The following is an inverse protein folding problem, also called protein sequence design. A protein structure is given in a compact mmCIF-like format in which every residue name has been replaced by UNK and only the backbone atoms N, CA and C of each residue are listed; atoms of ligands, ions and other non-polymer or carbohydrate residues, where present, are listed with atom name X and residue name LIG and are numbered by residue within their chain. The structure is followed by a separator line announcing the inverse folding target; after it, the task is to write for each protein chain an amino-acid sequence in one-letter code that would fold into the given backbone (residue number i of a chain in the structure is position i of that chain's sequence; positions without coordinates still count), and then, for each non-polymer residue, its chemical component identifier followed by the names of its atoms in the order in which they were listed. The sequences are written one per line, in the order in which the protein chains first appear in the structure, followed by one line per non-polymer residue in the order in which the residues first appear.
data_IF_587056313578
#
_entry.id   IF_587056313578
#
_cell.length_a   1.000
_cell.length_b   1.000
_cell.length_c   1.000
_cell.angle_alpha   90.00
_cell.angle_beta   90.00
_cell.angle_gamma   90.00
#
_symmetry.space_group_name_H-M   'P 1'
#
loop_
_entity.id
_entity.type
_entity.pdbx_description
1 polymer ?
#
# COMPACT_ATOMS: atom_id res chain seq x y z
N UNK A 1 39.10 30.29 -55.94
CA UNK A 1 38.36 29.28 -56.88
C UNK A 1 38.19 28.22 -56.11
N UNK A 2 37.18 27.62 -55.68
CA UNK A 2 36.24 25.64 -55.03
C UNK A 2 37.68 25.42 -54.33
N UNK A 3 37.45 24.98 -53.05
CA UNK A 3 35.70 24.52 -52.91
C UNK A 3 36.06 24.31 -51.24
N UNK A 4 34.92 24.72 -50.42
CA UNK A 4 34.56 24.35 -49.25
C UNK A 4 33.61 23.36 -48.70
N UNK A 5 33.83 22.52 -47.60
CA UNK A 5 32.77 21.64 -47.13
C UNK A 5 32.77 20.30 -47.11
N UNK A 6 32.71 19.36 -46.32
CA UNK A 6 32.52 19.94 -44.90
C UNK A 6 32.88 18.74 -44.05
N UNK A 7 32.48 18.71 -42.97
CA UNK A 7 33.05 17.72 -41.52
C UNK A 7 32.07 16.39 -41.34
N UNK A 8 32.30 15.56 -41.68
CA UNK A 8 31.81 14.03 -40.92
C UNK A 8 32.68 13.49 -39.92
N UNK A 9 32.69 14.49 -38.64
CA UNK A 9 33.21 13.94 -37.05
C UNK A 9 31.91 12.61 -37.18
N UNK A 10 32.85 11.45 -37.52
CA UNK A 10 32.68 10.06 -37.03
C UNK A 10 33.12 9.91 -35.69
N UNK A 11 32.60 10.04 -34.82
CA UNK A 11 32.26 10.05 -33.72
C UNK A 11 32.69 8.35 -33.67
N UNK A 12 33.92 8.22 -33.47
CA UNK A 12 34.29 6.80 -32.96
C UNK A 12 33.67 6.01 -31.73
N UNK A 13 31.99 5.81 -31.82
CA UNK A 13 31.48 4.69 -30.84
C UNK A 13 32.32 3.60 -31.06
N UNK A 14 33.35 3.24 -29.92
CA UNK A 14 34.33 2.02 -29.36
C UNK A 14 32.96 0.79 -29.40
N UNK A 15 32.50 -0.32 -29.98
CA UNK A 15 31.71 -1.36 -29.94
C UNK A 15 31.94 -1.42 -28.58
N UNK A 16 30.59 -1.52 -27.94
CA UNK A 16 30.15 -2.65 -26.82
C UNK A 16 30.31 -4.07 -27.01
N UNK A 17 31.45 -4.44 -26.66
CA UNK A 17 32.30 -5.41 -26.27
C UNK A 17 31.77 -6.96 -27.50
N UNK A 18 32.96 -7.92 -27.74
CA UNK A 18 31.99 -8.89 -28.80
C UNK A 18 31.53 -10.01 -28.18
N UNK A 19 31.10 -9.90 -27.17
CA UNK A 19 30.28 -10.50 -26.62
C UNK A 19 28.52 -10.38 -27.10
N UNK A 20 28.33 -9.24 -27.79
CA UNK A 20 27.12 -8.86 -28.18
C UNK A 20 26.98 -9.58 -28.81
N UNK A 21 27.61 -10.34 -29.80
CA UNK A 21 27.44 -10.80 -31.84
C UNK A 21 27.25 -12.14 -31.29
N UNK A 22 27.72 -12.84 -30.31
CA UNK A 22 27.82 -14.12 -30.10
C UNK A 22 26.83 -14.83 -29.28
N UNK A 23 25.90 -14.24 -28.67
CA UNK A 23 24.78 -14.43 -28.32
C UNK A 23 23.78 -14.39 -28.87
N UNK A 24 23.13 -15.92 -29.58
CA UNK A 24 21.93 -16.07 -29.73
C UNK A 24 21.36 -16.85 -28.46
N UNK A 25 20.60 -16.18 -27.82
CA UNK A 25 19.68 -17.38 -26.68
C UNK A 25 18.94 -17.53 -27.42
N UNK A 26 18.88 -19.15 -27.10
CA UNK A 26 17.50 -19.63 -27.72
C UNK A 26 17.06 -19.82 -25.89
N UNK A 27 16.14 -19.75 -26.08
CA UNK A 27 14.98 -19.97 -25.15
C UNK A 27 14.61 -21.17 -25.17
N UNK A 28 15.37 -21.84 -23.77
CA UNK A 28 14.67 -23.49 -23.38
C UNK A 28 13.13 -23.52 -23.18
N UNK A 29 12.60 -23.01 -23.12
CA UNK A 29 11.51 -23.09 -23.04
C UNK A 29 10.75 -21.93 -21.84
N UNK A 30 9.37 -21.50 -22.39
CA UNK A 30 9.15 -20.96 -20.92
C UNK A 30 8.69 -21.30 -19.70
N UNK A 31 8.20 -20.76 -18.58
CA UNK A 31 7.93 -20.96 -17.53
C UNK A 31 6.76 -22.31 -17.66
N UNK A 32 6.57 -23.28 -17.26
CA UNK A 32 5.28 -24.57 -17.72
C UNK A 32 4.20 -23.63 -17.26
N UNK A 33 3.11 -23.58 -17.81
CA UNK A 33 1.59 -22.63 -17.86
C UNK A 33 0.24 -23.02 -18.49
N UNK A 34 -0.60 -23.27 -18.20
CA UNK A 34 -1.92 -23.55 -18.45
C UNK A 34 -2.05 -23.38 -20.17
N UNK A 35 -2.61 -24.21 -20.95
CA UNK A 35 -2.91 -23.96 -22.35
C UNK A 35 -3.75 -22.40 -22.18
N UNK A 36 -3.33 -21.77 -23.60
CA UNK A 36 -4.03 -20.40 -23.56
C UNK A 36 -5.36 -19.79 -24.26
N UNK A 37 -6.47 -21.32 -24.58
CA UNK A 37 -6.95 -21.61 -25.97
C UNK A 37 -7.55 -22.98 -25.53
N UNK A 38 -8.65 -23.50 -25.89
CA UNK A 38 -9.86 -24.34 -25.77
C UNK A 38 -10.70 -24.26 -26.92
N UNK A 39 -11.14 -25.22 -27.15
CA UNK A 39 -11.70 -25.11 -29.14
C UNK A 39 -13.17 -25.92 -28.50
N UNK A 40 -13.42 -26.20 -27.11
CA UNK A 40 -14.86 -26.52 -26.48
C UNK A 40 -15.39 -26.07 -25.32
N UNK A 41 -15.85 -26.53 -24.63
CA UNK A 41 -16.62 -25.36 -23.75
C UNK A 41 -15.75 -24.74 -22.71
N UNK A 42 -15.97 -23.44 -22.08
CA UNK A 42 -14.79 -22.68 -20.95
C UNK A 42 -16.68 -22.09 -19.97
N UNK A 43 -16.08 -22.11 -18.93
CA UNK A 43 -16.18 -21.27 -18.11
C UNK A 43 -16.12 -19.82 -17.91
N UNK A 44 -16.49 -19.21 -17.83
CA UNK A 44 -16.28 -17.86 -17.66
C UNK A 44 -16.48 -16.44 -16.86
N UNK A 45 -15.99 -15.44 -16.64
CA UNK A 45 -16.14 -14.26 -15.85
C UNK A 45 -15.70 -13.40 -16.40
N UNK A 46 -16.60 -11.87 -16.41
CA UNK A 46 -16.17 -11.07 -17.24
C UNK A 46 -15.25 -10.15 -16.34
N UNK A 47 -14.08 -9.53 -16.95
CA UNK A 47 -13.76 -8.77 -16.17
C UNK A 47 -13.68 -7.31 -16.61
N UNK A 48 -13.91 -6.34 -15.47
CA UNK A 48 -14.37 -5.00 -15.94
C UNK A 48 -13.52 -4.08 -14.93
N UNK A 49 -13.09 -2.98 -15.32
CA UNK A 49 -12.58 -1.46 -14.31
C UNK A 49 -13.46 -0.61 -14.57
N UNK A 50 -12.71 0.94 -14.09
CA UNK A 50 -13.26 1.69 -14.40
C UNK A 50 -13.59 2.19 -15.99
N UNK A 51 -12.94 1.85 -16.80
CA UNK A 51 -13.16 1.97 -18.37
C UNK A 51 -14.33 1.36 -18.76
N UNK A 52 -15.20 0.23 -17.98
CA UNK A 52 -15.92 -0.82 -18.58
C UNK A 52 -15.46 -1.87 -18.76
N UNK A 53 -15.82 -2.75 -19.36
CA UNK A 53 -15.46 -4.30 -19.64
C UNK A 53 -14.70 -4.13 -20.28
N UNK A 54 -13.43 -4.88 -19.65
CA UNK A 54 -11.63 -5.50 -20.56
C UNK A 54 -11.78 -6.38 -21.50
N UNK A 55 -12.72 -7.48 -21.13
CA UNK A 55 -12.50 -8.75 -21.18
C UNK A 55 -12.87 -9.56 -20.07
N UNK A 56 -12.64 -10.44 -20.75
CA UNK A 56 -12.93 -12.12 -19.61
C UNK A 56 -12.02 -13.62 -19.01
N UNK A 57 -12.27 -13.56 -17.91
CA UNK A 57 -11.23 -14.34 -17.56
C UNK A 57 -11.96 -16.03 -17.94
N UNK A 58 -11.08 -16.95 -18.56
CA UNK A 58 -11.64 -18.59 -18.76
C UNK A 58 -11.20 -19.69 -18.69
N UNK A 59 -11.82 -20.58 -18.06
CA UNK A 59 -10.90 -21.82 -17.93
C UNK A 59 -11.92 -23.34 -18.76
N UNK A 60 -10.81 -23.52 -19.07
CA UNK A 60 -11.56 -25.20 -19.36
C UNK A 60 -10.71 -26.00 -18.56
N UNK A 61 -11.13 -27.43 -17.84
CA UNK A 61 -10.26 -28.22 -17.18
C UNK A 61 -9.86 -29.34 -18.12
N UNK A 62 -11.31 -29.82 -18.77
CA UNK A 62 -10.86 -30.91 -20.16
C UNK A 62 -9.70 -30.36 -21.29
N UNK A 63 -9.74 -29.50 -21.30
CA UNK A 63 -8.63 -28.86 -22.41
C UNK A 63 -7.31 -28.27 -21.46
N UNK A 64 -7.40 -28.26 -19.90
CA UNK A 64 -6.48 -27.80 -19.42
C UNK A 64 -6.08 -26.21 -19.55
N UNK A 65 -7.08 -25.25 -20.13
CA UNK A 65 -7.10 -24.37 -20.22
C UNK A 65 -7.28 -23.30 -19.22
N UNK A 66 -6.47 -22.26 -18.77
CA UNK A 66 -6.75 -20.85 -18.16
C UNK A 66 -6.33 -20.09 -19.11
N UNK A 67 -7.27 -18.91 -19.04
CA UNK A 67 -6.48 -17.20 -19.49
C UNK A 67 -7.46 -15.87 -19.01
N UNK A 68 -6.20 -15.10 -19.48
CA UNK A 68 -7.72 -13.53 -19.37
C UNK A 68 -7.57 -13.43 -21.24
N UNK A 69 -9.00 -13.11 -21.84
CA UNK A 69 -9.36 -12.88 -23.10
C UNK A 69 -9.58 -11.36 -23.19
N UNK A 70 -8.54 -10.68 -23.89
CA UNK A 70 -8.80 -9.39 -23.84
C UNK A 70 -9.85 -8.77 -24.92
N UNK A 71 -10.58 -8.05 -24.67
CA UNK A 71 -11.80 -7.08 -25.40
C UNK A 71 -10.53 -6.28 -26.51
N UNK A 72 -10.84 -6.30 -27.56
CA UNK A 72 -9.39 -5.71 -28.53
C UNK A 72 -10.00 -4.09 -28.51
N UNK A 73 -11.65 -4.12 -28.80
CA UNK A 73 -12.10 -2.20 -28.86
C UNK A 73 -12.03 -1.22 -27.29
N UNK A 74 -11.45 -2.13 -26.65
CA UNK A 74 -11.30 -1.19 -25.22
C UNK A 74 -9.89 -0.80 -24.88
N UNK A 75 -8.84 -1.07 -25.95
CA UNK A 75 -7.59 -0.75 -26.55
C UNK A 75 -6.36 -0.72 -25.19
N UNK A 76 -5.77 0.19 -25.25
CA UNK A 76 -4.61 -0.13 -24.32
C UNK A 76 -4.68 -1.15 -22.92
N UNK A 77 -6.19 -0.23 -22.46
CA UNK A 77 -6.43 -0.53 -21.00
C UNK A 77 -6.77 -1.93 -20.69
N UNK A 78 -7.68 -2.03 -21.54
CA UNK A 78 -7.79 -3.64 -21.71
C UNK A 78 -6.64 -5.11 -21.82
N UNK A 79 -5.32 -4.42 -22.37
CA UNK A 79 -4.19 -5.31 -22.63
C UNK A 79 -3.62 -5.29 -21.54
N UNK A 80 -3.35 -4.01 -20.66
CA UNK A 80 -2.55 -3.83 -19.47
C UNK A 80 -3.01 -4.67 -18.66
N UNK A 81 -4.10 -5.18 -18.75
CA UNK A 81 -4.82 -5.78 -17.75
C UNK A 81 -4.03 -7.72 -17.61
N UNK A 82 -3.87 -7.92 -18.62
CA UNK A 82 -2.86 -9.26 -18.92
C UNK A 82 -1.46 -9.19 -18.19
N UNK A 83 -0.92 -8.21 -17.76
CA UNK A 83 -0.04 -8.53 -17.03
C UNK A 83 -0.08 -9.75 -15.48
N UNK A 84 -1.13 -8.55 -14.70
CA UNK A 84 -1.78 -9.16 -13.53
C UNK A 84 -2.18 -10.91 -13.66
N UNK A 85 -2.89 -10.93 -14.43
CA UNK A 85 -3.95 -12.21 -14.66
C UNK A 85 -2.90 -13.61 -15.21
N UNK A 86 -1.63 -13.04 -15.68
CA UNK A 86 -0.94 -13.99 -16.18
C UNK A 86 0.04 -14.43 -14.84
N UNK A 87 0.47 -13.28 -14.22
CA UNK A 87 1.06 -13.69 -12.70
C UNK A 87 0.40 -14.50 -11.84
N UNK A 88 -0.93 -14.46 -11.45
CA UNK A 88 -1.60 -15.10 -10.96
C UNK A 88 -1.87 -16.61 -11.24
N UNK A 89 -2.18 -16.44 -12.57
CA UNK A 89 -2.28 -17.81 -13.78
C UNK A 89 -1.38 -19.07 -13.13
N UNK A 90 0.41 -18.58 -13.40
CA UNK A 90 1.50 -19.10 -13.42
C UNK A 90 1.72 -19.30 -11.85
N UNK A 91 1.35 -18.51 -10.96
CA UNK A 91 1.35 -18.71 -9.45
C UNK A 91 0.58 -20.25 -9.40
N UNK A 92 -0.49 -19.81 -9.71
CA UNK A 92 -1.70 -21.18 -9.87
C UNK A 92 -1.07 -22.59 -10.28
N UNK A 93 -0.31 -22.70 -11.95
CA UNK A 93 -0.01 -23.79 -12.55
C UNK A 93 1.46 -24.40 -11.36
N UNK A 94 1.95 -23.17 -11.04
CA UNK A 94 3.37 -23.84 -9.79
C UNK A 94 2.84 -24.57 -8.91
N UNK A 95 1.24 -24.40 -8.38
CA UNK A 95 1.04 -25.30 -7.30
C UNK A 95 0.09 -26.42 -7.44
N UNK A 96 0.13 -26.70 -9.15
CA UNK A 96 -0.60 -27.65 -9.31
C UNK A 96 -2.01 -27.77 -9.48
N UNK A 97 -2.78 -27.15 -9.31
CA UNK A 97 -4.31 -25.79 -9.42
C UNK A 97 -4.79 -26.83 -11.02
N UNK A 98 -6.24 -27.16 -10.71
CA UNK A 98 -6.72 -27.55 -12.25
C UNK A 98 -7.42 -26.05 -12.73
N UNK A 99 -7.55 -26.08 -14.14
CA UNK A 99 -7.88 -24.88 -14.66
C UNK A 99 -9.18 -24.09 -13.95
N UNK A 100 -10.23 -24.65 -13.30
CA UNK A 100 -11.08 -24.38 -12.78
C UNK A 100 -10.91 -23.48 -11.23
N UNK A 101 -10.06 -24.24 -10.40
CA UNK A 101 -9.37 -23.73 -9.32
C UNK A 101 -8.31 -22.56 -9.31
N UNK A 102 -7.28 -22.92 -10.54
CA UNK A 102 -6.80 -21.41 -10.79
C UNK A 102 -7.68 -20.30 -11.17
N UNK A 103 -8.65 -20.39 -11.84
CA UNK A 103 -9.67 -19.48 -11.93
C UNK A 103 -10.69 -19.05 -11.20
N UNK A 104 -11.06 -20.01 -9.74
CA UNK A 104 -11.58 -19.56 -9.15
C UNK A 104 -10.86 -18.53 -8.23
N UNK A 105 -9.48 -19.27 -7.88
CA UNK A 105 -8.41 -18.20 -7.07
C UNK A 105 -8.05 -16.66 -7.73
N UNK A 106 -7.82 -16.60 -9.08
CA UNK A 106 -7.67 -15.47 -9.66
C UNK A 106 -8.36 -14.32 -10.00
N UNK A 107 -9.97 -15.02 -9.87
CA UNK A 107 -11.05 -13.95 -9.29
C UNK A 107 -10.82 -13.63 -8.15
N UNK A 108 -10.36 -14.36 -6.81
CA UNK A 108 -10.55 -14.29 -5.69
C UNK A 108 -9.18 -13.13 -5.19
N UNK A 109 -7.90 -12.92 -5.80
CA UNK A 109 -6.66 -12.46 -5.67
C UNK A 109 -6.81 -11.08 -7.03
N UNK A 110 -7.38 -11.72 -8.38
CA UNK A 110 -7.47 -10.41 -8.88
C UNK A 110 -8.24 -9.04 -8.79
N UNK A 111 -7.66 -7.95 -9.02
CA UNK A 111 -7.90 -6.31 -8.88
C UNK A 111 -7.74 -5.76 -7.66
N UNK A 112 -7.64 -4.49 -8.16
CA UNK A 112 -8.94 -2.96 -7.61
C UNK A 112 -9.01 -2.88 -9.01
N UNK A 113 -9.62 -1.61 -9.25
CA UNK A 113 -10.28 -1.22 -10.53
C UNK A 113 -8.54 -0.80 -11.88
N UNK A 114 -7.73 -1.16 -11.07
CA UNK A 114 -6.40 -0.90 -12.05
C UNK A 114 -5.61 -2.12 -11.77
N UNK A 115 -5.18 -3.86 -12.60
CA UNK A 115 -5.58 -2.91 -13.92
C UNK A 115 -7.21 -3.32 -14.56
N UNK A 116 -7.70 -4.32 -13.54
CA UNK A 116 -9.24 -5.08 -13.86
C UNK A 116 -9.39 -5.96 -13.25
N UNK A 117 -10.89 -6.14 -12.60
CA UNK A 117 -11.72 -6.68 -11.72
C UNK A 117 -12.13 -7.45 -12.06
N UNK A 118 -12.67 -8.96 -12.16
CA UNK A 118 -13.59 -9.91 -12.73
C UNK A 118 -14.80 -9.40 -11.59
N UNK A 119 -16.08 -9.16 -12.80
CA UNK A 119 -17.30 -8.95 -11.66
C UNK A 119 -17.93 -10.49 -10.40
N UNK A 120 -18.56 -9.86 -9.74
CA UNK A 120 -19.10 -10.70 -8.65
C UNK A 120 -20.42 -11.47 -9.72
N UNK A 121 -20.68 -12.60 -9.44
CA UNK A 121 -21.92 -13.19 -10.03
C UNK A 121 -21.73 -14.62 -10.42
N UNK A 122 -22.64 -15.08 -10.87
CA UNK A 122 -22.72 -17.10 -11.22
C UNK A 122 -21.49 -17.00 -12.23
N UNK A 123 -20.36 -17.90 -12.22
CA UNK A 123 -20.11 -18.20 -13.72
C UNK A 123 -21.20 -18.39 -14.66
N UNK A 124 -20.78 -18.20 -16.09
CA UNK A 124 -20.52 -17.96 -17.25
C UNK A 124 -20.56 -19.21 -18.13
N UNK A 125 -21.41 -19.91 -19.27
CA UNK A 125 -20.48 -20.84 -19.60
C UNK A 125 -20.64 -20.20 -21.40
N UNK A 126 -19.56 -20.46 -22.54
CA UNK A 126 -19.49 -20.27 -23.32
C UNK A 126 -19.44 -22.03 -24.30
N UNK A 127 -19.50 -22.30 -25.37
CA UNK A 127 -19.46 -23.87 -26.24
C UNK A 127 -18.00 -23.59 -26.85
N UNK A 128 -17.39 -22.09 -26.38
CA UNK A 128 -15.89 -22.26 -27.28
C UNK A 128 -15.31 -20.98 -26.47
N UNK A 129 -13.95 -20.65 -26.58
CA UNK A 129 -13.21 -19.46 -26.73
C UNK A 129 -13.93 -18.96 -27.73
N UNK A 130 -13.46 -19.13 -29.17
CA UNK A 130 -14.68 -18.45 -30.00
C UNK A 130 -15.32 -17.81 -30.14
N UNK A 131 -16.54 -18.32 -29.37
CA UNK A 131 -17.61 -17.74 -29.08
C UNK A 131 -17.63 -16.68 -28.19
N UNK A 132 -16.87 -17.22 -27.17
CA UNK A 132 -16.57 -15.99 -25.90
C UNK A 132 -16.03 -14.83 -26.53
N UNK A 133 -15.38 -14.58 -27.25
CA UNK A 133 -14.65 -13.81 -28.32
C UNK A 133 -15.56 -12.89 -29.22
N UNK A 134 -16.13 -13.65 -29.39
CA UNK A 134 -17.20 -13.27 -30.68
C UNK A 134 -18.71 -12.44 -29.47
N UNK A 135 -18.95 -12.98 -28.30
CA UNK A 135 -19.61 -12.42 -27.42
C UNK A 135 -19.15 -11.12 -26.01
N UNK A 136 -17.56 -11.00 -26.15
CA UNK A 136 -17.95 -9.91 -25.19
C UNK A 136 -17.15 -8.62 -26.16
N UNK A 137 -17.57 -8.80 -27.04
CA UNK A 137 -17.45 -7.67 -28.08
C UNK A 137 -18.89 -7.09 -28.05
N UNK A 138 -18.66 -5.15 -28.50
CA UNK A 138 -19.59 -4.77 -28.26
C UNK A 138 -20.33 -4.14 -27.10
N UNK A 139 -21.08 -3.12 -27.05
CA UNK A 139 -21.37 -2.90 -25.17
C UNK A 139 -22.85 -2.72 -25.58
N UNK A 140 -23.76 -3.38 -26.39
CA UNK A 140 -25.32 -3.30 -26.40
C UNK A 140 -25.82 -4.29 -25.48
N UNK A 141 -25.09 -5.51 -25.12
CA UNK A 141 -25.22 -6.51 -24.00
C UNK A 141 -24.86 -6.29 -22.24
N UNK A 142 -23.93 -5.38 -22.42
CA UNK A 142 -22.86 -5.15 -21.39
C UNK A 142 -23.24 -3.37 -20.47
N UNK A 143 -23.82 -3.56 -19.06
CA UNK A 143 -24.08 -2.02 -19.10
C UNK A 143 -22.42 -1.58 -18.59
N UNK A 144 -22.17 -0.43 -19.48
CA UNK A 144 -20.50 -0.08 -19.66
C UNK A 144 -20.51 0.44 -18.36
N UNK A 145 -21.02 1.08 -17.01
CA UNK A 145 -20.64 0.85 -16.15
C UNK A 145 -21.33 -0.20 -14.78
N UNK A 146 -20.44 -0.51 -14.42
CA UNK A 146 -20.19 -1.38 -13.43
C UNK A 146 -20.67 -0.65 -11.77
N UNK A 147 -21.99 -0.56 -11.73
CA UNK A 147 -22.93 0.12 -10.49
C UNK A 147 -21.90 -0.20 -9.07
N UNK A 148 -21.63 -1.36 -9.01
CA UNK A 148 -20.61 -1.85 -7.62
C UNK A 148 -19.72 -1.80 -7.93
N UNK A 149 -18.52 -0.95 -9.12
CA UNK A 149 -17.87 -0.70 -8.97
C UNK A 149 -17.17 0.52 -8.05
N UNK A 150 -17.12 0.15 -6.27
CA UNK A 150 -16.36 1.01 -5.43
C UNK A 150 -15.09 2.16 -6.03
N UNK A 151 -14.80 3.21 -5.52
CA UNK A 151 -13.89 3.86 -6.22
C UNK A 151 -12.67 4.31 -5.26
N UNK A 152 -11.89 3.92 -4.72
CA UNK A 152 -10.87 4.16 -3.93
C UNK A 152 -9.77 4.19 -4.44
N UNK A 153 -8.75 5.22 -4.01
CA UNK A 153 -7.66 5.06 -3.66
C UNK A 153 -6.69 4.20 -2.47
N UNK A 154 -5.66 4.16 -2.98
CA UNK A 154 -4.99 4.10 -1.78
C UNK A 154 -3.87 4.85 -1.53
N UNK A 155 -3.93 6.29 -0.78
CA UNK A 155 -2.79 7.22 -1.20
C UNK A 155 -1.53 6.17 -0.55
N UNK A 156 -0.82 7.00 -0.41
CA UNK A 156 0.30 7.58 0.57
C UNK A 156 -0.13 8.50 1.12
N UNK A 157 -0.44 8.48 2.54
CA UNK A 157 -1.18 9.67 3.21
C UNK A 157 0.26 10.38 4.07
N UNK A 158 -0.14 11.95 3.65
CA UNK A 158 1.25 12.44 4.09
C UNK A 158 1.07 13.03 5.24
N UNK A 159 1.72 13.22 6.07
CA UNK A 159 2.00 13.96 7.64
C UNK A 159 2.74 15.42 7.63
N UNK A 160 2.15 16.35 8.19
CA UNK A 160 2.76 17.55 9.01
C UNK A 160 2.45 17.64 10.55
N UNK A 161 3.84 17.34 11.28
CA UNK A 161 3.82 16.83 12.75
C UNK A 161 2.55 16.11 12.61
N UNK A 162 1.93 15.89 13.77
CA UNK A 162 0.77 14.94 14.12
C UNK A 162 -0.32 15.18 13.01
N UNK A 163 -0.75 16.52 11.87
CA UNK A 163 -1.17 16.56 11.11
C UNK A 163 -1.35 15.38 10.07
N UNK A 164 -2.25 15.02 10.06
CA UNK A 164 -2.67 14.48 8.19
C UNK A 164 -3.23 14.79 7.37
N UNK A 165 -2.06 14.84 5.92
CA UNK A 165 -2.50 15.96 5.14
C UNK A 165 -3.98 15.45 3.93
N UNK A 166 -4.65 16.09 3.41
CA UNK A 166 -5.15 15.47 2.28
C UNK A 166 -4.20 15.00 1.22
N UNK A 167 -4.67 13.61 1.03
CA UNK A 167 -3.63 12.94 -0.27
C UNK A 167 -3.51 13.73 -1.51
N UNK A 168 -2.28 13.45 -2.28
CA UNK A 168 -2.38 14.00 -3.58
C UNK A 168 -3.16 13.34 -4.59
N UNK A 169 -3.78 14.19 -5.51
CA UNK A 169 -4.76 13.66 -6.77
C UNK A 169 -3.71 13.51 -7.88
N UNK A 170 -3.43 12.34 -8.27
CA UNK A 170 -2.44 11.54 -9.35
C UNK A 170 -3.14 11.74 -10.87
N UNK A 171 -2.77 11.71 -11.90
CA UNK A 171 -3.35 11.95 -13.20
C UNK A 171 -4.17 10.70 -13.27
N UNK A 172 -3.53 9.49 -12.87
CA UNK A 172 -4.12 8.11 -12.77
C UNK A 172 -5.97 8.64 -12.05
N UNK A 173 -6.19 9.59 -11.21
CA UNK A 173 -7.47 9.28 -10.26
C UNK A 173 -7.88 10.32 -11.22
N UNK A 174 -7.51 11.59 -11.97
CA UNK A 174 -8.10 12.17 -12.81
C UNK A 174 -8.68 11.78 -14.13
N UNK A 175 -7.82 10.49 -14.52
CA UNK A 175 -8.10 10.12 -15.93
C UNK A 175 -9.44 8.89 -15.51
N UNK A 176 -9.52 8.52 -14.47
CA UNK A 176 -10.47 7.80 -13.76
C UNK A 176 -11.87 8.46 -13.44
N UNK A 177 -11.62 9.68 -12.68
CA UNK A 177 -12.75 10.58 -12.62
C UNK A 177 -13.51 11.17 -13.94
N UNK A 178 -12.97 11.41 -14.87
CA UNK A 178 -13.52 11.99 -16.25
C UNK A 178 -14.33 11.14 -16.84
N UNK A 179 -13.94 9.72 -16.36
CA UNK A 179 -15.77 8.50 -16.67
C UNK A 179 -16.56 8.23 -16.17
N UNK A 180 -16.51 9.50 -14.73
CA UNK A 180 -17.31 8.81 -13.51
C UNK A 180 -17.72 10.15 -12.60
N UNK A 181 -19.14 11.01 -13.67
CA UNK A 181 -19.35 11.99 -13.50
C UNK A 181 -20.12 11.86 -12.28
N UNK A 182 -20.46 12.63 -10.68
CA UNK A 182 -21.08 12.43 -9.96
C UNK A 182 -20.91 11.89 -8.98
N UNK A 183 -20.02 11.08 -9.22
CA UNK A 183 -18.98 9.93 -8.49
C UNK A 183 -18.24 10.22 -6.81
N UNK A 184 -17.68 9.06 -5.93
CA UNK A 184 -16.82 9.94 -5.17
C UNK A 184 -15.74 9.16 -5.63
N UNK A 185 -14.22 9.70 -5.23
CA UNK A 185 -12.92 8.80 -5.38
C UNK A 185 -12.82 8.37 -3.36
N UNK A 186 -12.49 7.82 -2.73
CA UNK A 186 -12.70 7.66 -1.66
C UNK A 186 -11.10 7.43 -0.92
N UNK A 187 -10.17 8.37 0.13
CA UNK A 187 -9.20 7.16 0.08
C UNK A 187 -9.21 6.27 1.62
N UNK A 188 -9.12 5.35 1.57
CA UNK A 188 -8.57 4.07 1.89
C UNK A 188 -7.56 4.03 2.50
N UNK A 189 -7.64 3.67 4.07
CA UNK A 189 -6.47 3.50 4.92
C UNK A 189 -5.70 2.20 4.27
N UNK A 190 -4.00 2.21 4.35
CA UNK A 190 -3.43 1.31 3.37
C UNK A 190 -3.58 -0.48 4.51
N UNK A 191 -4.26 -0.36 5.37
CA UNK A 191 -4.28 -1.69 6.00
C UNK A 191 -5.42 -2.44 5.52
N UNK A 192 -6.59 -1.85 5.04
CA UNK A 192 -7.29 -2.25 4.35
C UNK A 192 -6.97 -2.72 2.76
N UNK A 193 -6.26 -4.01 3.13
CA UNK A 193 -5.76 -4.72 1.74
C UNK A 193 -6.70 -5.44 0.88
N UNK A 194 -8.13 -5.69 1.52
CA UNK A 194 -8.97 -6.45 0.77
C UNK A 194 -9.81 -5.90 -0.41
N UNK A 195 -9.34 -5.80 -1.67
CA UNK A 195 -9.76 -5.53 -2.65
C UNK A 195 -11.20 -5.33 -2.63
N UNK A 196 -11.81 -6.78 -2.18
CA UNK A 196 -13.41 -6.98 -2.77
C UNK A 196 -14.10 -6.98 -1.50
N UNK A 197 -13.23 -6.38 -0.33
CA UNK A 197 -14.38 -6.26 1.15
C UNK A 197 -15.09 -4.87 1.07
N UNK A 198 -15.41 -5.23 1.83
CA UNK A 198 -16.55 -3.84 2.06
C UNK A 198 -15.63 -2.76 3.33
N UNK A 199 -15.00 -1.86 3.17
CA UNK A 199 -14.10 -1.00 3.76
C UNK A 199 -15.63 -0.16 4.73
N UNK A 200 -15.20 -0.25 6.03
CA UNK A 200 -16.07 0.58 7.01
C UNK A 200 -15.81 2.05 7.08
N UNK A 201 -16.94 2.76 7.08
CA UNK A 201 -16.68 3.74 7.40
C UNK A 201 -15.31 4.24 7.84
N UNK A 202 -15.10 3.81 9.22
CA UNK A 202 -13.93 4.36 10.09
C UNK A 202 -12.57 3.96 9.27
N UNK A 203 -12.40 2.81 8.00
CA UNK A 203 -11.09 2.54 7.06
C UNK A 203 -11.33 3.56 6.26
N UNK A 204 -11.97 4.40 5.75
CA UNK A 204 -12.10 5.63 4.81
C UNK A 204 -11.88 6.79 5.57
N UNK A 205 -10.20 7.22 5.05
CA UNK A 205 -9.59 8.75 5.36
C UNK A 205 -10.55 9.44 5.20
N UNK A 206 -11.47 9.64 4.01
CA UNK A 206 -12.21 10.48 3.24
C UNK A 206 -11.92 10.83 1.86
N UNK A 207 -12.98 11.20 1.11
CA UNK A 207 -13.26 11.31 -0.60
C UNK A 207 -13.08 12.29 -1.03
N UNK A 208 -12.54 12.43 -2.69
CA UNK A 208 -12.96 13.36 -3.14
C UNK A 208 -14.37 13.02 -4.20
N UNK A 209 -15.23 14.45 -4.22
CA UNK A 209 -16.30 13.98 -5.02
C UNK A 209 -15.79 14.53 -6.56
N UNK A 210 -16.62 14.03 -7.53
CA UNK A 210 -16.02 13.96 -9.27
C UNK A 210 -17.42 14.89 -9.59
N UNK A 211 -16.81 16.14 -9.79
CA UNK A 211 -18.09 16.76 -10.25
C UNK A 211 -18.91 16.16 -11.53
N UNK A 212 -19.80 16.89 -12.58
CA UNK A 212 -20.74 16.84 -13.36
C UNK A 212 -19.94 16.18 -14.50
N UNK A 213 -18.70 17.09 -14.62
CA UNK A 213 -17.34 17.25 -15.81
C UNK A 213 -16.61 16.28 -15.71
N UNK A 214 -16.64 15.53 -14.84
CA UNK A 214 -15.62 14.22 -14.14
C UNK A 214 -14.23 15.17 -13.89
N UNK A 215 -14.48 15.75 -13.08
CA UNK A 215 -13.15 17.07 -12.48
C UNK A 215 -13.07 16.25 -10.93
N UNK A 216 -12.13 16.37 -10.07
CA UNK A 216 -11.81 16.02 -9.05
C UNK A 216 -11.99 17.24 -8.19
N UNK A 217 -12.36 17.33 -7.81
CA UNK A 217 -13.19 18.28 -6.14
C UNK A 217 -12.01 18.15 -4.94
N UNK A 218 -12.59 19.05 -4.44
CA UNK A 218 -12.09 18.91 -2.77
C UNK A 218 -11.75 17.96 -1.96
N UNK A 219 -10.81 17.44 -1.31
CA UNK A 219 -10.64 16.41 -0.68
C UNK A 219 -11.59 16.77 1.02
N UNK A 220 -12.66 15.66 0.95
CA UNK A 220 -13.43 16.15 2.52
C UNK A 220 -12.89 15.06 2.89
N UNK A 221 -12.32 15.05 4.60
CA UNK A 221 -11.38 14.25 5.86
C UNK A 221 -12.98 13.61 6.26
N UNK A 222 -13.08 12.25 6.41
CA UNK A 222 -14.28 11.88 7.52
C UNK A 222 -13.64 11.83 8.93
N UNK A 223 -15.00 12.39 9.63
CA UNK A 223 -14.50 12.69 10.97
C UNK A 223 -14.15 11.24 11.66
N UNK A 224 -14.97 10.52 11.21
CA UNK A 224 -15.00 9.07 11.87
C UNK A 224 -13.80 8.04 11.28
N UNK A 225 -12.44 8.77 10.90
CA UNK A 225 -11.78 7.72 10.28
C UNK A 225 -10.59 7.60 11.50
N UNK A 226 -10.35 6.14 11.94
CA UNK A 226 -9.44 6.02 12.61
C UNK A 226 -8.26 5.54 11.88
N UNK A 227 -7.38 5.73 12.25
CA UNK A 227 -5.93 5.63 11.59
C UNK A 227 -4.98 4.18 11.86
N UNK A 228 -4.83 2.97 11.33
CA UNK A 228 -4.33 2.21 11.63
C UNK A 228 -2.96 2.45 11.72
N UNK A 229 -2.06 1.73 12.65
CA UNK A 229 -0.60 1.20 12.53
C UNK A 229 0.10 1.58 11.12
N UNK A 230 0.13 1.07 10.07
CA UNK A 230 -0.02 0.79 9.09
C UNK A 230 0.16 2.19 8.22
N UNK A 231 -1.46 2.53 8.24
CA UNK A 231 -1.34 4.77 7.91
C UNK A 231 -0.34 5.33 8.84
N UNK A 232 -0.04 5.31 9.89
CA UNK A 232 0.32 5.73 11.00
C UNK A 232 2.20 5.38 10.30
N UNK A 233 2.48 4.50 9.71
CA UNK A 233 3.75 4.28 10.39
C UNK A 233 4.27 3.81 10.97
N UNK A 234 3.43 3.29 12.01
CA UNK A 234 4.10 2.65 13.30
C UNK A 234 4.18 1.22 13.40
N UNK A 235 4.78 0.87 14.09
CA UNK A 235 5.38 -0.58 14.36
C UNK A 235 4.35 -1.43 15.12
N UNK A 236 3.88 -2.67 15.43
CA UNK A 236 3.30 -3.53 16.05
C UNK A 236 4.37 -3.01 17.67
N UNK A 237 3.30 -2.87 19.17
CA UNK A 237 4.39 -2.45 19.85
C UNK A 237 4.68 -3.50 20.69
N UNK A 238 5.98 -3.30 20.70
CA UNK A 238 6.88 -4.78 21.98
C UNK A 238 6.44 -5.02 23.03
N UNK A 239 5.95 -3.63 23.37
CA UNK A 239 6.14 -3.83 25.21
C UNK A 239 4.77 -2.83 25.69
N UNK A 240 4.40 -2.83 26.65
CA UNK A 240 3.03 -2.11 27.48
C UNK A 240 3.09 -0.89 27.15
N UNK A 241 4.03 -0.08 27.45
CA UNK A 241 4.94 1.17 27.24
C UNK A 241 4.43 1.78 25.97
N UNK A 242 5.06 1.18 24.98
CA UNK A 242 4.58 1.81 23.60
C UNK A 242 3.18 1.57 23.49
N UNK A 243 2.34 -0.09 23.66
CA UNK A 243 1.23 0.05 23.32
C UNK A 243 0.43 1.36 23.34
N UNK A 244 0.69 1.77 24.84
CA UNK A 244 -0.12 2.99 26.00
C UNK A 244 0.40 4.24 24.97
N UNK A 245 1.71 4.39 24.29
CA UNK A 245 2.21 5.55 23.93
C UNK A 245 1.53 5.76 22.17
N UNK A 246 1.34 4.91 21.91
CA UNK A 246 0.66 4.43 20.69
C UNK A 246 -0.88 4.64 20.33
N UNK A 247 -1.75 4.43 22.05
CA UNK A 247 -2.78 4.43 21.91
C UNK A 247 -3.64 5.72 22.01
N UNK A 248 -2.60 6.48 23.04
CA UNK A 248 -2.17 7.88 23.65
C UNK A 248 -2.06 8.86 22.39
N UNK A 249 -1.06 8.34 21.52
CA UNK A 249 -0.51 9.44 20.32
C UNK A 249 -2.23 9.23 18.95
N UNK A 250 -2.58 7.98 19.00
CA UNK A 250 -3.48 7.82 18.26
C UNK A 250 -5.03 8.71 19.10
N UNK A 251 -5.30 8.70 19.56
CA UNK A 251 -6.47 9.64 20.30
C UNK A 251 -7.71 8.27 21.26
N UNK A 252 -6.94 7.47 21.34
CA UNK A 252 -7.64 5.88 21.97
C UNK A 252 -6.75 5.74 23.41
N UNK A 253 -6.70 6.24 24.36
CA UNK A 253 -5.88 6.39 25.39
C UNK A 253 -5.35 7.50 26.15
N UNK A 254 -5.29 7.87 27.47
CA UNK A 254 -5.28 8.92 28.35
C UNK A 254 -3.18 8.79 28.22
N UNK A 255 -3.42 10.02 28.72
CA UNK A 255 -1.97 10.35 29.30
C UNK A 255 -1.61 9.47 30.64
N UNK A 256 -2.40 9.64 31.19
CA UNK A 256 -2.35 8.93 32.56
C UNK A 256 -2.01 7.52 32.49
N UNK A 257 -3.01 6.25 31.59
CA UNK A 257 -2.70 5.18 31.22
C UNK A 257 -1.14 4.90 30.57
N UNK A 258 -0.10 6.08 29.90
CA UNK A 258 0.75 6.05 29.50
C UNK A 258 1.41 5.78 30.60
N UNK A 259 1.87 6.95 31.34
CA UNK A 259 2.53 7.70 32.65
C UNK A 259 2.39 6.38 33.52
N UNK A 260 1.31 5.49 33.85
CA UNK A 260 1.01 4.61 34.83
C UNK A 260 1.72 3.17 33.78
N UNK A 261 1.53 2.85 32.64
CA UNK A 261 2.69 1.95 31.81
C UNK A 261 3.98 2.47 32.13
N UNK A 262 4.24 3.56 31.55
CA UNK A 262 5.65 4.30 31.75
C UNK A 262 6.31 3.75 33.51
N UNK A 263 5.59 4.16 34.15
CA UNK A 263 6.13 3.71 35.69
C UNK A 263 6.40 2.49 36.01
N UNK A 264 5.11 1.58 35.46
CA UNK A 264 5.19 -0.62 35.44
C UNK A 264 6.56 -0.74 34.69
N UNK A 265 6.63 -0.21 33.68
CA UNK A 265 7.64 -0.89 32.59
C UNK A 265 9.15 -0.53 32.54
N UNK A 266 10.07 -0.97 31.97
CA UNK A 266 11.43 -0.93 32.03
C UNK A 266 11.72 -0.17 30.59
N UNK A 267 12.43 0.70 30.36
CA UNK A 267 12.78 1.67 29.56
C UNK A 267 14.36 1.49 29.18
N UNK A 268 14.48 2.45 28.22
CA UNK A 268 16.21 2.15 28.10
C UNK A 268 16.73 3.88 28.17
N UNK A 269 17.13 4.13 29.40
CA UNK A 269 17.64 5.86 29.78
C UNK A 269 18.62 6.34 28.50
N UNK A 270 19.23 7.42 27.86
CA UNK A 270 20.81 7.50 27.73
C UNK A 270 21.24 8.17 28.96
N UNK A 271 22.27 7.41 28.36
CA UNK A 271 23.38 7.14 29.99
C UNK A 271 24.83 7.82 29.82
N UNK A 272 25.95 8.27 30.56
CA UNK A 272 27.09 8.11 30.01
C UNK A 272 28.11 6.69 30.55
N UNK A 273 29.45 6.64 29.32
CA UNK A 273 29.83 5.27 29.38
C UNK A 273 30.04 4.81 31.05
N UNK A 274 29.85 5.66 32.06
CA UNK A 274 30.21 5.40 33.41
C UNK A 274 28.74 4.89 34.34
N UNK A 275 27.66 4.92 33.25
CA UNK A 275 26.26 4.50 33.97
C UNK A 275 25.70 5.53 34.12
N UNK A 276 25.63 6.73 34.53
CA UNK A 276 24.86 8.49 34.74
C UNK A 276 24.29 8.12 33.99
N UNK A 277 23.05 9.03 34.40
CA UNK A 277 22.35 9.11 33.36
C UNK A 277 22.19 10.91 32.40
N UNK A 278 22.19 10.34 31.55
CA UNK A 278 22.94 11.31 30.43
C UNK A 278 21.81 12.69 30.34
N UNK A 279 22.19 13.90 30.15
CA UNK A 279 20.78 15.00 30.00
C UNK A 279 21.94 15.46 29.21
N UNK A 280 21.40 16.05 27.51
CA UNK A 280 21.49 16.87 26.83
C UNK A 280 20.14 18.12 26.70
N UNK A 281 20.82 19.44 26.55
CA UNK A 281 20.10 20.79 26.57
C UNK A 281 19.35 20.90 25.05
N UNK A 282 17.91 21.11 25.49
CA UNK A 282 17.29 21.42 23.96
C UNK A 282 17.65 22.74 24.02
N UNK A 283 16.95 22.83 22.39
CA UNK A 283 16.81 24.07 21.46
C UNK A 283 16.48 25.36 22.02
N UNK A 284 15.34 24.80 23.57
CA UNK A 284 14.69 25.75 24.49
C UNK A 284 15.81 25.92 25.78
N UNK A 285 17.38 25.75 25.87
CA UNK A 285 17.75 26.04 26.96
C UNK A 285 17.56 24.39 27.79
N UNK A 286 16.38 23.62 27.93
CA UNK A 286 15.96 22.67 28.91
C UNK A 286 16.36 21.55 28.78
N UNK A 287 16.59 20.96 30.37
CA UNK A 287 17.49 19.98 30.17
C UNK A 287 16.29 18.79 29.82
N UNK A 288 17.10 17.89 28.79
CA UNK A 288 16.46 16.64 28.42
C UNK A 288 16.84 15.25 28.44
N UNK A 289 15.76 14.69 29.26
CA UNK A 289 16.61 13.19 28.75
C UNK A 289 15.94 12.59 27.29
N UNK A 290 16.49 11.87 26.91
CA UNK A 290 16.27 10.46 25.94
C UNK A 290 15.93 9.49 26.71
N UNK A 291 14.84 9.11 26.50
CA UNK A 291 13.95 7.89 26.78
C UNK A 291 13.79 6.92 25.50
N UNK A 292 14.19 5.36 25.62
CA UNK A 292 13.57 4.78 24.45
C UNK A 292 12.92 3.36 25.18
N UNK A 293 11.25 3.23 24.09
CA UNK A 293 10.47 2.14 24.76
C UNK A 293 11.17 0.49 24.63
N UNK A 294 11.79 0.48 23.52
CA UNK A 294 12.67 -0.47 23.28
C UNK A 294 14.17 -0.10 22.26
N UNK A 295 14.74 -1.34 22.29
CA UNK A 295 16.08 -0.84 21.47
C UNK A 295 15.82 -0.75 20.10
N UNK A 296 14.68 -1.08 19.36
CA UNK A 296 14.45 -0.27 17.93
C UNK A 296 14.20 1.31 17.36
N UNK A 297 14.06 1.58 18.53
CA UNK A 297 14.04 3.36 18.62
C UNK A 297 15.02 3.91 19.40
N UNK A 298 16.24 3.18 20.02
CA UNK A 298 17.53 4.16 20.06
C UNK A 298 18.31 4.36 18.69
N UNK A 299 18.63 5.23 18.20
CA UNK A 299 19.02 5.77 17.45
C UNK A 299 21.14 5.07 17.19
N UNK A 300 21.15 4.69 16.07
CA UNK A 300 22.46 3.97 15.78
C UNK A 300 23.55 5.30 15.49
N UNK A 301 23.59 5.86 16.91
CA UNK A 301 24.87 6.69 17.11
C UNK A 301 25.73 6.64 17.75
N UNK A 302 25.72 5.66 18.50
CA UNK A 302 27.01 5.02 19.66
C UNK A 302 26.45 5.27 20.86
N UNK A 303 25.31 6.05 21.04
CA UNK A 303 25.07 6.66 22.49
C UNK A 303 25.24 5.45 23.22
N UNK A 304 25.29 5.42 24.07
CA UNK A 304 24.74 4.14 25.43
C UNK A 304 23.90 4.55 26.28
N UNK A 305 23.01 3.35 26.47
CA UNK A 305 21.98 3.12 26.98
C UNK A 305 22.11 2.12 28.13
N UNK A 306 21.12 2.62 29.23
CA UNK A 306 20.90 1.39 30.58
C UNK A 306 19.64 1.10 30.44
N UNK A 307 19.12 -0.09 30.75
CA UNK A 307 17.79 -0.62 31.27
C UNK A 307 17.88 0.32 32.80
N UNK A 308 16.07 0.98 32.62
CA UNK A 308 16.05 1.38 34.16
C UNK A 308 14.16 1.14 34.31
N UNK A 309 13.71 0.60 35.05
CA UNK A 309 12.74 0.63 35.49
C UNK A 309 11.89 2.46 35.85
N UNK A 310 10.81 2.90 35.33
CA UNK A 310 10.00 3.57 35.10
C UNK A 310 9.76 4.22 36.58
N UNK A 311 9.31 3.50 37.07
CA UNK A 311 9.02 3.94 38.65
C UNK A 311 10.40 4.26 39.41
N UNK A 312 11.54 3.87 39.22
CA UNK A 312 12.51 3.90 39.75
C UNK A 312 12.86 5.12 39.13
N UNK A 313 13.29 5.55 37.85
CA UNK A 313 13.15 6.48 37.39
C UNK A 313 12.54 8.10 37.90
N UNK A 314 11.50 7.81 38.18
CA UNK A 314 10.25 9.11 38.54
C UNK A 314 10.70 9.31 39.78
N UNK A 315 11.71 8.55 40.84
CA UNK A 315 12.09 8.62 41.93
C UNK A 315 13.86 9.78 41.81
N UNK A 316 13.91 9.72 40.84
CA UNK A 316 15.76 10.56 40.42
C UNK A 316 15.51 11.67 39.73
N UNK A 317 14.08 11.84 38.53
CA UNK A 317 14.24 13.04 37.88
C UNK A 317 13.76 13.82 38.53
N UNK A 318 14.22 15.05 38.24
CA UNK A 318 13.97 16.91 39.09
C UNK A 318 14.41 17.73 37.71
N UNK A 319 13.36 18.95 37.26
CA UNK A 319 14.00 20.14 36.77
C UNK A 319 14.46 19.26 35.39
N UNK A 320 13.46 18.14 34.63
CA UNK A 320 13.84 18.15 33.36
C UNK A 320 12.74 17.86 32.49
N UNK A 321 12.89 17.65 31.02
CA UNK A 321 12.23 16.83 30.28
C UNK A 321 12.44 15.28 30.13
N UNK A 322 11.52 14.51 29.92
CA UNK A 322 11.66 13.44 29.30
C UNK A 322 11.24 13.31 28.09
N UNK A 323 12.12 12.82 27.18
CA UNK A 323 11.98 12.85 25.75
C UNK A 323 11.77 11.32 25.22
N UNK A 324 10.78 10.91 24.83
CA UNK A 324 10.71 9.16 24.48
C UNK A 324 10.79 9.37 23.13
N UNK A 325 11.71 8.25 23.02
CA UNK A 325 11.47 7.93 21.57
C UNK A 325 12.67 9.10 20.62
N UNK A 326 13.05 9.99 21.03
CA UNK A 326 13.04 11.30 20.20
C UNK A 326 14.31 10.62 19.02
N UNK A 327 13.83 11.38 18.01
CA UNK A 327 14.36 11.31 16.47
C UNK A 327 13.08 10.46 15.82
N UNK A 328 12.32 9.74 16.11
CA UNK A 328 11.36 8.71 15.46
C UNK A 328 10.12 9.28 15.48
N UNK A 329 8.92 8.72 14.68
CA UNK A 329 7.60 9.48 14.54
C UNK A 329 6.77 9.13 15.83
N UNK A 330 6.89 7.80 16.62
CA UNK A 330 6.34 7.71 17.82
C UNK A 330 7.36 8.49 19.21
N UNK A 331 6.78 9.33 19.21
CA UNK A 331 7.85 10.60 20.35
C UNK A 331 6.91 11.18 20.90
N UNK A 332 7.55 11.78 22.24
CA UNK A 332 6.60 12.47 23.69
C UNK A 332 7.64 13.04 23.94
N UNK A 333 7.14 14.30 24.67
CA UNK A 333 7.97 15.28 25.72
C UNK A 333 7.33 15.60 26.71
N UNK A 334 7.13 15.04 27.94
CA UNK A 334 6.93 15.49 28.75
C UNK A 334 7.94 16.31 30.40
N UNK A 335 7.27 17.22 30.88
CA UNK A 335 8.06 17.73 32.24
C UNK A 335 8.08 15.95 32.57
N UNK A 336 9.12 16.11 34.04
CA UNK A 336 9.66 14.66 34.85
C UNK A 336 9.14 14.70 35.79
N UNK A 337 8.08 15.96 36.27
CA UNK A 337 7.20 16.23 37.06
C UNK A 337 5.85 15.35 36.89
N UNK A 338 5.39 15.09 35.71
CA UNK A 338 4.46 14.34 35.15
C UNK A 338 4.17 12.77 36.03
N UNK A 339 5.68 12.73 35.73
CA UNK A 339 6.61 11.08 35.86
C UNK A 339 6.51 10.76 37.64
N UNK A 340 6.77 11.73 38.13
CA UNK A 340 7.08 12.03 39.63
C UNK A 340 5.63 11.29 40.34
N UNK A 341 5.98 10.14 41.02
CA UNK A 341 4.84 9.82 42.09
C UNK A 341 4.94 10.66 43.07
N UNK A 342 3.58 11.58 43.39
CA UNK A 342 3.94 12.17 45.03
C UNK A 342 4.29 11.72 45.77
N UNK A 343 5.40 11.71 46.72
CA UNK A 343 5.86 11.36 47.81
C UNK A 343 4.68 11.35 48.72
N UNK A 344 3.88 11.95 49.04
CA UNK A 344 2.94 11.72 49.77
C UNK A 344 1.71 11.34 49.36
N UNK A 345 1.68 9.99 49.50
CA UNK A 345 0.55 8.79 49.51
C UNK A 345 0.31 8.52 51.13
#
# INVERSE_FOLDING_TARGET
MSEQRGQDEHSEERPFSRLAGDLQPRLTGGPDDYELSADGPVQYVVVANMEGILGALFASDAEGAVCYLVREEQGPEASNATGLWRELRRSAKQRGLAPTEALAEMVQQGGYPFPGRALPGPWQEAPSLAVLREEIVGDGKWHREPRDLKIHAYPVIPFRGPKMLAPQVTEEMRRSARRQPGRVIFAIDPAYTNPHGEVPDHGKLGGWPIDENGEIGEFHFNPDYEPTLTALRWRAPENDVERALQAFRARRGTAEAFLDALRAGTVLVSAESDGKLRFREGDDGERHLDVYTSAPYVPDDGRHVRAMNGGELAKVLYGCYVAVNTGSSLNLRFPSSDLAVSAFG
#
